data_IF_948438703333
#
_entry.id   IF_948438703333
#
_cell.length_a   1.000
_cell.length_b   1.000
_cell.length_c   1.000
_cell.angle_alpha   90.00
_cell.angle_beta   90.00
_cell.angle_gamma   90.00
#
_symmetry.space_group_name_H-M   'P 1'
#
loop_
_entity.id
_entity.type
_entity.pdbx_description
1 polymer ?
#
# COMPACT_ATOMS: atom_id res chain seq x y z
N UNK A 1 46.52 -16.17 37.71
CA UNK A 1 44.89 -15.74 37.74
C UNK A 1 44.58 -14.94 36.53
N UNK A 2 44.02 -15.80 35.74
CA UNK A 2 43.91 -14.62 34.47
C UNK A 2 42.41 -14.02 34.41
N UNK A 3 42.06 -12.79 34.13
CA UNK A 3 41.33 -11.89 34.40
C UNK A 3 40.79 -11.84 32.93
N UNK A 4 39.72 -12.60 32.20
CA UNK A 4 39.51 -12.13 30.70
C UNK A 4 38.39 -11.16 30.99
N UNK A 5 38.39 -9.55 30.50
CA UNK A 5 37.33 -8.38 30.67
C UNK A 5 37.11 -9.02 29.68
N UNK A 6 35.72 -8.77 30.36
CA UNK A 6 34.76 -9.21 28.70
C UNK A 6 34.26 -7.38 28.31
N UNK A 7 34.81 -7.17 27.20
CA UNK A 7 34.37 -6.35 26.21
C UNK A 7 33.54 -6.74 25.56
N UNK A 8 31.94 -5.99 26.57
CA UNK A 8 30.72 -5.97 25.06
C UNK A 8 30.94 -5.08 24.47
N UNK A 9 31.25 -5.56 22.68
CA UNK A 9 30.89 -4.25 22.13
C UNK A 9 29.52 -4.31 21.93
N UNK A 10 29.26 -3.13 22.05
CA UNK A 10 27.80 -2.71 21.60
C UNK A 10 28.17 -1.98 20.16
N UNK A 11 27.81 -2.65 18.92
CA UNK A 11 27.71 -1.82 18.07
C UNK A 11 26.04 -1.29 18.20
N UNK A 12 26.43 -0.16 18.41
CA UNK A 12 24.80 0.52 17.43
C UNK A 12 25.26 0.34 16.28
N UNK A 13 24.59 -0.23 15.82
CA UNK A 13 24.04 -0.09 13.97
C UNK A 13 22.75 0.91 14.52
N UNK A 14 22.73 2.14 14.16
CA UNK A 14 21.99 2.90 13.70
C UNK A 14 21.38 2.73 12.19
N UNK A 15 20.35 2.32 12.19
CA UNK A 15 19.68 1.17 11.01
C UNK A 15 18.74 2.41 11.27
N UNK A 16 18.53 3.46 9.80
CA UNK A 16 17.55 4.38 9.63
C UNK A 16 16.38 3.46 10.19
N UNK A 17 15.52 4.31 10.46
CA UNK A 17 14.38 3.76 11.30
C UNK A 17 13.33 3.83 9.62
N UNK A 18 12.07 2.49 9.03
CA UNK A 18 11.70 2.56 7.78
C UNK A 18 10.61 3.01 8.76
N UNK A 19 9.68 3.51 7.62
CA UNK A 19 8.21 4.23 8.47
C UNK A 19 7.42 3.47 7.84
N UNK A 20 6.58 3.11 9.05
CA UNK A 20 5.26 1.78 9.17
C UNK A 20 4.52 2.16 7.92
N UNK A 21 4.00 1.21 7.27
CA UNK A 21 3.01 0.93 6.16
C UNK A 21 1.17 0.61 6.89
N UNK A 22 1.04 1.78 6.43
CA UNK A 22 -0.78 1.92 7.13
C UNK A 22 -1.43 0.98 6.03
N UNK A 23 -2.24 -0.22 6.53
CA UNK A 23 -3.06 -1.00 5.57
C UNK A 23 -4.85 -0.68 5.74
N UNK A 24 -5.50 0.10 5.55
CA UNK A 24 -6.26 0.25 6.17
C UNK A 24 -8.04 -0.78 5.21
N UNK A 25 -7.15 -1.65 4.63
CA UNK A 25 -8.24 -2.53 3.93
C UNK A 25 -8.57 -2.07 2.56
N UNK A 26 -9.56 -2.83 2.08
CA UNK A 26 -10.21 -2.52 0.34
C UNK A 26 -10.84 -1.89 0.45
N UNK A 27 -11.53 -1.02 -0.37
CA UNK A 27 -12.75 -0.53 -1.04
C UNK A 27 -13.72 -1.18 -0.69
N UNK A 28 -14.90 -0.79 -0.03
CA UNK A 28 -15.84 -1.21 0.46
C UNK A 28 -17.08 -0.82 -0.34
N UNK A 29 -18.22 -1.87 -0.86
CA UNK A 29 -19.51 -1.78 -1.54
C UNK A 29 -20.27 -1.86 -0.11
N UNK A 30 -21.57 -0.34 0.34
CA UNK A 30 -22.32 -0.55 1.09
C UNK A 30 -23.69 -0.29 0.47
N UNK A 31 -24.53 -1.25 1.32
CA UNK A 31 -25.77 -0.92 1.04
C UNK A 31 -26.13 0.48 1.96
N UNK A 32 -27.36 1.08 1.02
CA UNK A 32 -28.23 2.46 2.47
C UNK A 32 -28.84 1.74 3.55
N UNK A 33 -28.14 2.37 4.54
CA UNK A 33 -28.69 1.52 6.25
C UNK A 33 -27.48 0.58 6.66
N UNK A 34 -26.89 0.25 5.98
CA UNK A 34 -25.78 -1.40 6.34
C UNK A 34 -24.81 -0.76 7.20
N UNK A 35 -24.07 -1.06 8.31
CA UNK A 35 -22.91 -0.93 8.57
C UNK A 35 -22.11 -1.20 8.21
N UNK A 36 -20.68 -1.45 7.81
CA UNK A 36 -19.62 -1.60 7.39
C UNK A 36 -18.19 -1.21 8.59
N UNK A 37 -17.63 -2.14 8.08
CA UNK A 37 -15.91 -2.02 9.28
C UNK A 37 -14.98 -1.65 8.17
N UNK A 38 -13.75 -0.84 8.55
CA UNK A 38 -12.27 -0.40 8.36
C UNK A 38 -11.48 -1.09 8.89
N UNK A 39 -10.81 -2.12 8.46
CA UNK A 39 -9.83 -2.90 9.52
C UNK A 39 -8.52 -3.00 9.30
N UNK A 40 -7.63 -1.94 10.44
CA UNK A 40 -6.34 -2.17 10.11
C UNK A 40 -5.13 -2.63 10.36
N UNK A 41 -5.56 -3.78 11.10
CA UNK A 41 -4.59 -4.49 11.71
C UNK A 41 -4.19 -5.31 10.57
N UNK A 42 -3.47 -5.10 9.73
CA UNK A 42 -2.79 -6.12 8.59
C UNK A 42 -1.80 -4.57 8.74
N UNK A 43 -2.06 -3.38 9.73
CA UNK A 43 -1.06 -2.26 9.34
C UNK A 43 0.42 -2.82 10.28
N UNK A 44 1.63 -2.78 9.40
CA UNK A 44 3.22 -3.16 10.04
C UNK A 44 3.97 -2.21 9.92
N UNK A 45 5.35 -2.60 10.73
CA UNK A 45 6.38 -1.61 10.83
C UNK A 45 7.19 -2.62 11.11
N UNK A 46 8.28 -2.40 9.77
CA UNK A 46 9.47 -3.45 9.01
C UNK A 46 10.44 -3.47 10.70
N UNK A 47 10.86 -2.90 11.00
CA UNK A 47 12.18 -2.60 12.05
C UNK A 47 11.36 -2.59 13.25
N UNK A 48 10.16 -2.18 13.58
CA UNK A 48 9.58 -2.18 15.18
C UNK A 48 7.86 -2.21 15.28
N UNK A 49 7.42 -1.67 15.43
CA UNK A 49 5.68 -1.90 15.68
C UNK A 49 5.11 -0.55 15.80
N UNK A 50 3.48 -1.05 15.44
CA UNK A 50 2.89 0.32 14.99
C UNK A 50 2.42 1.04 16.38
N UNK A 51 3.01 1.81 16.35
CA UNK A 51 2.59 2.18 17.74
C UNK A 51 1.09 3.22 18.00
N UNK A 52 0.45 3.77 16.97
CA UNK A 52 -0.45 4.40 17.01
C UNK A 52 -1.43 4.75 15.45
N UNK A 53 -2.87 4.48 15.79
CA UNK A 53 -3.91 4.28 14.39
C UNK A 53 -4.52 6.00 14.51
N UNK A 54 -4.40 6.46 13.84
CA UNK A 54 -5.84 7.88 13.23
C UNK A 54 -6.52 7.75 12.19
N UNK A 55 -7.97 7.58 12.16
CA UNK A 55 -8.16 7.67 11.00
C UNK A 55 -9.04 9.21 10.53
N UNK A 56 -8.97 9.32 9.75
CA UNK A 56 -9.66 10.93 9.20
C UNK A 56 -10.93 10.26 8.28
N UNK A 57 -11.98 10.63 8.53
CA UNK A 57 -13.56 10.17 7.91
C UNK A 57 -14.30 10.94 7.80
N UNK A 58 -13.97 12.42 7.67
CA UNK A 58 -14.35 13.82 7.73
C UNK A 58 -15.60 13.68 6.82
N UNK A 59 -14.60 13.33 5.32
CA UNK A 59 -15.06 13.13 4.28
C UNK A 59 -16.63 12.38 4.24
N UNK A 60 -16.34 11.30 4.94
CA UNK A 60 -17.60 9.91 5.10
C UNK A 60 -18.33 10.55 5.74
N UNK A 61 -18.50 11.76 7.01
CA UNK A 61 -19.66 12.56 7.83
C UNK A 61 -20.32 13.73 6.97
N UNK A 62 -18.99 13.86 5.98
CA UNK A 62 -19.71 15.00 5.56
C UNK A 62 -20.99 14.65 4.42
N UNK A 63 -20.82 13.62 3.66
CA UNK A 63 -21.59 12.41 2.95
C UNK A 63 -22.45 11.80 3.68
N UNK A 64 -22.60 12.27 4.95
CA UNK A 64 -24.11 11.93 6.21
C UNK A 64 -23.17 10.27 6.81
N UNK A 65 -22.80 9.49 6.16
CA UNK A 65 -21.97 7.92 6.77
C UNK A 65 -21.59 8.50 8.77
N UNK A 66 -22.12 7.59 9.70
CA UNK A 66 -21.64 7.96 10.85
C UNK A 66 -20.99 7.27 11.31
N UNK A 67 -20.17 7.19 12.47
CA UNK A 67 -19.10 6.37 13.54
C UNK A 67 -20.40 5.38 14.05
N UNK A 68 -20.38 4.30 14.40
CA UNK A 68 -21.28 3.30 15.27
C UNK A 68 -20.51 2.42 16.39
N UNK A 69 -19.27 2.00 15.69
CA UNK A 69 -18.03 1.18 17.03
C UNK A 69 -16.61 1.21 16.55
N UNK A 70 -15.67 1.55 17.65
CA UNK A 70 -14.58 1.56 17.33
C UNK A 70 -13.98 0.42 18.24
N UNK A 71 -13.86 -0.77 17.98
CA UNK A 71 -13.49 -2.16 18.16
C UNK A 71 -12.11 -1.89 18.86
N UNK A 72 -10.93 -1.22 18.38
CA UNK A 72 -10.01 -1.16 18.37
C UNK A 72 -9.80 0.28 17.67
N UNK A 73 -8.16 1.08 18.21
CA UNK A 73 -7.88 2.29 17.56
C UNK A 73 -7.34 1.99 16.25
N UNK A 74 -7.48 0.22 15.73
CA UNK A 74 -7.14 -0.14 14.44
C UNK A 74 -8.72 0.03 13.26
N UNK A 75 -9.83 -0.60 14.16
CA UNK A 75 -11.45 -0.64 13.46
C UNK A 75 -12.48 -0.20 13.79
N UNK A 76 -12.83 0.25 13.01
CA UNK A 76 -14.04 1.27 13.22
C UNK A 76 -15.05 1.05 12.06
N UNK A 77 -16.44 1.04 12.80
CA UNK A 77 -17.63 0.90 11.88
C UNK A 77 -18.34 1.96 11.49
N UNK A 78 -18.53 2.27 10.24
CA UNK A 78 -19.45 3.10 10.06
C UNK A 78 -20.80 2.90 9.72
N UNK A 79 -22.20 3.46 9.75
CA UNK A 79 -23.24 3.47 9.23
C UNK A 79 -23.29 4.16 7.99
N UNK A 80 -23.81 3.49 6.34
CA UNK A 80 -23.82 4.14 5.27
C UNK A 80 -25.38 5.17 5.86
N UNK A 81 -26.01 6.18 4.96
CA UNK A 81 -27.04 6.90 5.57
C UNK A 81 -27.87 6.17 4.00
N UNK A 82 -29.01 6.80 4.47
CA UNK A 82 -30.36 6.30 3.63
C UNK A 82 -30.21 6.87 2.37
N UNK A 83 -29.37 7.36 1.88
CA UNK A 83 -29.22 7.47 0.58
C UNK A 83 -27.84 6.90 -0.29
N UNK A 84 -28.37 6.65 -1.48
CA UNK A 84 -27.62 5.84 -2.52
C UNK A 84 -26.61 6.56 -3.48
N UNK A 85 -25.57 6.55 -3.73
CA UNK A 85 -24.94 6.94 -5.04
C UNK A 85 -24.28 7.95 -4.45
N UNK A 86 -23.57 7.26 -3.16
CA UNK A 86 -22.41 7.88 -2.60
C UNK A 86 -21.38 7.44 -2.49
N UNK A 87 -20.09 8.19 -2.41
CA UNK A 87 -18.75 7.84 -1.91
C UNK A 87 -18.44 8.74 -1.26
N UNK A 88 -17.82 7.69 -0.35
CA UNK A 88 -16.47 8.98 0.36
C UNK A 88 -15.01 8.07 0.54
N UNK A 89 -14.07 9.28 1.21
CA UNK A 89 -12.76 8.44 1.44
C UNK A 89 -12.48 8.32 3.07
N UNK A 90 -12.13 7.84 3.81
CA UNK A 90 -11.47 7.53 4.91
C UNK A 90 -9.59 7.18 4.90
N UNK A 91 -9.23 8.02 5.33
CA UNK A 91 -7.49 8.04 4.97
C UNK A 91 -7.35 7.46 6.80
N UNK A 92 -6.24 6.77 6.43
CA UNK A 92 -5.56 6.05 7.96
C UNK A 92 -4.07 6.96 7.56
N UNK A 93 -3.90 7.29 8.93
CA UNK A 93 -1.99 7.42 9.16
C UNK A 93 -2.00 6.58 10.38
N UNK A 94 -0.48 5.97 10.44
CA UNK A 94 -0.20 5.02 11.57
C UNK A 94 1.18 5.52 11.74
N UNK A 95 1.41 5.78 13.24
CA UNK A 95 2.77 6.02 13.80
C UNK A 95 3.48 4.42 14.15
N UNK A 96 4.80 4.85 14.31
CA UNK A 96 5.45 3.48 15.21
C UNK A 96 6.12 3.76 16.05
N UNK A 97 6.96 2.93 17.20
CA UNK A 97 7.56 3.15 18.17
C UNK A 97 8.09 4.20 18.29
N UNK A 98 9.12 4.28 17.15
CA UNK A 98 9.99 5.72 16.99
C UNK A 98 9.28 6.80 16.74
N UNK A 99 8.34 7.44 16.53
CA UNK A 99 7.52 8.25 16.36
C UNK A 99 7.31 8.89 14.79
N UNK A 100 7.41 7.69 13.43
CA UNK A 100 7.88 8.36 12.24
C UNK A 100 6.07 7.56 11.67
N UNK A 101 5.61 8.34 11.10
CA UNK A 101 3.98 8.46 10.11
C UNK A 101 4.11 7.52 9.04
N UNK A 102 3.07 6.71 8.91
CA UNK A 102 2.74 6.21 7.35
C UNK A 102 2.95 6.98 6.34
N UNK A 103 3.60 6.87 4.96
CA UNK A 103 3.06 7.81 4.07
C UNK A 103 2.37 7.78 2.88
N UNK A 104 1.93 8.25 2.61
CA UNK A 104 0.63 7.96 1.28
C UNK A 104 0.91 7.08 0.40
N UNK A 105 0.76 6.01 -0.30
CA UNK A 105 1.15 4.97 -1.05
C UNK A 105 2.51 4.19 -0.58
N UNK A 106 3.16 4.23 0.36
CA UNK A 106 3.86 3.43 1.14
C UNK A 106 4.09 2.34 0.51
N UNK A 107 4.89 1.86 -0.64
CA UNK A 107 5.49 0.60 -1.09
C UNK A 107 6.76 0.36 -1.09
N UNK A 108 7.57 -0.80 -0.51
CA UNK A 108 8.86 -1.28 -0.53
C UNK A 108 9.25 -1.42 -1.64
N UNK A 109 8.42 -1.66 -2.53
CA UNK A 109 8.58 -2.75 -3.98
C UNK A 109 7.76 -2.29 -5.45
N UNK A 110 8.13 -2.60 -6.11
CA UNK A 110 7.37 -2.36 -7.52
C UNK A 110 6.00 -3.62 -7.34
N UNK A 111 5.37 -2.90 -8.13
CA UNK A 111 3.62 -3.14 -7.70
C UNK A 111 3.19 -2.81 -8.98
N UNK A 112 2.15 -3.52 -9.23
CA UNK A 112 0.94 -3.22 -10.60
C UNK A 112 -0.10 -1.98 -9.91
N UNK A 113 0.09 -0.69 -10.09
CA UNK A 113 -1.12 0.33 -9.73
C UNK A 113 -2.11 0.41 -10.65
N UNK A 114 -2.36 -0.13 -11.88
CA UNK A 114 -3.26 -0.26 -12.81
C UNK A 114 -3.17 -1.47 -14.09
N UNK A 115 -3.99 -2.04 -14.01
CA UNK A 115 -4.53 -2.36 -15.43
C UNK A 115 -5.49 -1.83 -16.55
N UNK A 116 -5.61 -1.68 -17.53
CA UNK A 116 -7.00 -1.26 -18.26
C UNK A 116 -6.75 -1.54 -19.98
N UNK A 117 -7.99 -2.24 -19.92
CA UNK A 117 -8.08 -2.78 -21.54
C UNK A 117 -8.96 -1.40 -22.34
N UNK A 118 -8.47 -1.38 -23.76
CA UNK A 118 -8.90 -0.60 -24.28
C UNK A 118 -10.40 -1.33 -25.25
N UNK A 119 -11.49 -0.43 -24.66
CA UNK A 119 -12.76 -0.29 -25.29
C UNK A 119 -12.59 -0.91 -26.58
N UNK A 120 -12.03 0.08 -27.84
CA UNK A 120 -12.03 -0.16 -29.13
C UNK A 120 -11.03 -0.70 -29.87
N UNK A 121 -10.12 -0.58 -29.13
CA UNK A 121 -8.32 -0.92 -29.82
C UNK A 121 -7.97 -2.36 -28.81
N UNK A 122 -7.32 -3.21 -29.45
CA UNK A 122 -6.51 -4.15 -28.76
C UNK A 122 -5.37 -3.75 -27.40
N UNK A 123 -5.57 -2.45 -27.92
CA UNK A 123 -4.52 -2.05 -26.80
C UNK A 123 -4.86 -2.05 -25.40
N UNK A 124 -3.60 -2.84 -24.90
CA UNK A 124 -3.76 -3.07 -23.35
C UNK A 124 -2.38 -2.71 -22.45
N UNK A 125 -2.90 -1.61 -21.61
CA UNK A 125 -1.72 -1.32 -20.20
C UNK A 125 -1.83 -1.65 -18.89
N UNK A 126 -0.56 -1.78 -18.54
CA UNK A 126 0.09 -1.78 -16.62
C UNK A 126 0.40 -0.98 -16.70
N UNK A 127 0.31 -0.85 -15.74
CA UNK A 127 0.65 1.00 -15.15
C UNK A 127 1.59 0.00 -13.47
N UNK A 128 3.16 0.86 -13.38
CA UNK A 128 3.98 -0.15 -12.51
C UNK A 128 4.28 0.96 -11.87
N UNK A 129 3.92 0.93 -10.40
CA UNK A 129 4.80 2.11 -9.68
C UNK A 129 5.65 1.45 -9.05
N UNK A 130 6.18 2.42 -8.95
CA UNK A 130 7.88 2.53 -8.28
C UNK A 130 7.40 2.88 -6.71
N UNK A 131 7.40 1.96 -5.84
CA UNK A 131 7.17 2.56 -4.56
C UNK A 131 8.58 2.95 -3.86
N UNK A 132 9.36 2.23 -4.32
CA UNK A 132 11.00 2.02 -4.00
C UNK A 132 11.57 3.39 -3.49
N UNK A 133 11.78 3.69 -2.56
CA UNK A 133 12.90 5.18 -2.39
C UNK A 133 14.18 5.94 -3.12
N UNK A 134 14.02 4.85 -4.41
CA UNK A 134 15.17 5.06 -5.19
C UNK A 134 14.95 4.73 -6.35
N UNK A 135 15.45 5.18 -7.69
CA UNK A 135 15.18 4.63 -9.39
C UNK A 135 15.21 3.04 -8.95
N UNK A 136 14.50 2.52 -9.60
CA UNK A 136 14.67 0.95 -10.25
C UNK A 136 15.02 0.90 -11.69
N UNK A 137 16.59 0.27 -12.08
CA UNK A 137 16.23 -0.58 -12.91
C UNK A 137 15.50 -1.45 -13.60
N UNK A 138 14.95 -1.42 -14.65
CA UNK A 138 13.89 -2.71 -14.96
C UNK A 138 14.74 -3.53 -16.21
N UNK A 139 15.75 -3.37 -16.59
CA UNK A 139 16.67 -4.17 -17.54
C UNK A 139 16.76 -5.42 -17.29
N UNK A 140 16.29 -6.41 -16.08
CA UNK A 140 16.05 -7.46 -15.75
C UNK A 140 14.66 -8.37 -15.35
N UNK A 141 13.56 -6.96 -15.55
CA UNK A 141 12.76 -7.48 -15.50
C UNK A 141 11.69 -7.75 -16.95
N UNK A 142 10.80 -8.55 -16.12
CA UNK A 142 9.51 -8.99 -17.48
C UNK A 142 8.38 -9.23 -16.83
N UNK A 143 6.97 -9.09 -17.51
CA UNK A 143 5.72 -8.94 -17.45
C UNK A 143 5.57 -10.07 -18.13
N UNK A 144 4.91 -11.26 -17.61
CA UNK A 144 4.53 -12.48 -18.09
C UNK A 144 3.37 -12.57 -17.82
N UNK A 145 1.95 -13.11 -19.21
CA UNK A 145 1.35 -12.82 -19.66
C UNK A 145 0.67 -14.04 -20.01
N UNK A 146 -0.08 -14.70 -19.09
CA UNK A 146 -0.99 -16.24 -19.40
C UNK A 146 -2.21 -16.00 -19.49
N UNK A 147 -2.45 -16.56 -21.11
CA UNK A 147 -3.81 -16.10 -21.62
C UNK A 147 -4.95 -17.87 -21.33
N UNK A 148 -6.28 -17.34 -21.19
CA UNK A 148 -6.80 -18.66 -20.37
C UNK A 148 -6.30 -20.06 -21.20
N UNK A 149 -6.03 -19.81 -22.94
CA UNK A 149 -6.29 -20.93 -23.76
C UNK A 149 -4.59 -21.49 -23.82
N UNK A 150 -3.25 -20.91 -22.80
CA UNK A 150 -2.48 -21.55 -22.09
C UNK A 150 -1.15 -20.80 -23.10
N UNK A 151 -1.58 -19.85 -23.83
CA UNK A 151 -0.53 -19.01 -24.34
C UNK A 151 0.13 -18.28 -23.56
N UNK A 152 1.51 -18.01 -23.57
CA UNK A 152 2.16 -17.53 -22.73
C UNK A 152 2.84 -16.33 -23.37
N UNK A 153 3.02 -14.82 -22.95
CA UNK A 153 3.94 -14.01 -23.44
C UNK A 153 5.09 -13.44 -22.68
N UNK A 154 5.84 -12.66 -22.83
CA UNK A 154 6.51 -12.64 -22.10
C UNK A 154 7.12 -10.96 -22.50
N UNK A 155 7.02 -9.67 -21.72
CA UNK A 155 6.91 -8.34 -22.13
C UNK A 155 8.69 -8.14 -21.60
N UNK A 156 9.52 -7.59 -22.04
CA UNK A 156 10.57 -6.98 -21.23
C UNK A 156 10.41 -5.53 -20.89
N UNK A 157 10.65 -5.14 -19.97
CA UNK A 157 10.58 -4.17 -19.38
C UNK A 157 11.91 -3.36 -19.76
N UNK A 158 12.99 -3.55 -20.58
CA UNK A 158 14.70 -2.93 -20.67
C UNK A 158 14.46 -1.61 -21.91
N UNK A 159 13.71 -1.50 -22.31
CA UNK A 159 13.45 -0.23 -23.48
C UNK A 159 13.96 -0.61 -24.41
N UNK A 160 14.58 -1.71 -25.02
CA UNK A 160 15.19 -2.48 -25.88
C UNK A 160 13.93 -2.81 -27.27
N UNK A 161 13.11 -3.38 -26.72
CA UNK A 161 11.93 -3.84 -27.36
C UNK A 161 11.22 -3.44 -28.16
N UNK A 162 10.91 -2.08 -27.60
CA UNK A 162 9.18 -1.36 -27.78
C UNK A 162 7.91 -1.83 -27.15
N UNK A 163 8.30 -2.83 -26.08
CA UNK A 163 7.10 -3.21 -25.66
C UNK A 163 6.85 -2.53 -24.04
N UNK A 164 8.00 -1.36 -23.95
CA UNK A 164 7.79 -0.42 -22.52
C UNK A 164 7.99 1.03 -23.17
N UNK A 165 7.19 2.05 -22.47
CA UNK A 165 7.51 3.18 -22.69
C UNK A 165 8.44 3.87 -21.51
N UNK A 166 8.41 3.30 -20.81
CA UNK A 166 10.11 3.65 -19.73
C UNK A 166 11.18 3.65 -20.52
N UNK A 167 11.77 4.64 -19.63
CA UNK A 167 13.68 4.57 -20.74
C UNK A 167 14.21 3.08 -20.40
N UNK A 168 13.72 2.59 -19.98
CA UNK A 168 14.63 0.87 -18.76
C UNK A 168 14.15 1.37 -17.47
N UNK A 169 14.23 2.48 -17.21
CA UNK A 169 14.18 2.71 -15.68
C UNK A 169 12.68 3.72 -14.87
N UNK A 170 12.42 3.20 -13.65
CA UNK A 170 11.69 3.86 -13.01
C UNK A 170 11.51 4.63 -12.20
N UNK A 171 11.81 5.89 -11.90
CA UNK A 171 11.05 6.76 -10.32
C UNK A 171 10.45 6.77 -9.61
#
# INVERSE_FOLDING_TARGET
>A
MLRLVSSLLLFNFILSNINPISAPGDDVDVTINSQFTLDATESFDEDGEVATYSWDYSDCTNQGFTLTAQESDAVITLLAPNQGDLTCRAELTVTDNDGYESEQWAAENLFISEYAEALSSQDTYVEIYNGTDSQVNLADYSIKITRDNGSEYELSLDNEGGDSINDGLLE
#
